data_IF_992737637540
#
_entry.id   IF_992737637540
#
_cell.length_a   1.000
_cell.length_b   1.000
_cell.length_c   1.000
_cell.angle_alpha   90.00
_cell.angle_beta   90.00
_cell.angle_gamma   90.00
#
_symmetry.space_group_name_H-M   'P 1'
#
loop_
_entity.id
_entity.type
_entity.pdbx_description
1 polymer ?
#
# COMPACT_ATOMS: atom_id res chain seq x y z
N UNK A 1 -8.89 -20.95 5.19
CA UNK A 1 -7.45 -20.92 4.81
C UNK A 1 -7.11 -20.09 3.81
N UNK A 2 -8.77 -19.26 3.00
CA UNK A 2 -7.83 -18.24 2.23
C UNK A 2 -7.41 -17.41 2.48
N UNK A 3 -7.83 -16.53 3.53
CA UNK A 3 -7.30 -15.22 4.29
C UNK A 3 -5.65 -15.08 4.34
N UNK A 4 -5.11 -16.45 4.68
CA UNK A 4 -3.78 -16.24 4.77
C UNK A 4 -2.95 -15.98 3.76
N UNK A 5 -3.78 -16.65 2.82
CA UNK A 5 -3.13 -16.41 1.10
C UNK A 5 -3.53 -14.87 0.45
N UNK A 6 -4.61 -14.00 1.42
CA UNK A 6 -4.69 -12.75 0.51
C UNK A 6 -3.79 -11.32 1.30
N UNK A 7 -3.17 -11.61 2.41
CA UNK A 7 -2.29 -10.33 3.03
C UNK A 7 -0.88 -11.05 2.70
N UNK A 8 -0.54 -12.69 2.36
CA UNK A 8 0.95 -13.02 1.79
C UNK A 8 1.24 -12.61 0.44
N UNK A 9 0.21 -12.72 -0.11
CA UNK A 9 -0.05 -12.55 -1.73
C UNK A 9 -0.10 -11.12 -2.42
N UNK A 10 -0.33 -9.98 -1.12
CA UNK A 10 -0.07 -8.91 -1.68
C UNK A 10 0.79 -8.31 -0.57
N UNK A 11 2.08 -9.06 0.04
CA UNK A 11 3.19 -8.88 -0.10
C UNK A 11 4.04 -9.38 -0.30
N UNK A 12 3.98 -10.58 -1.04
CA UNK A 12 4.35 -11.44 -2.34
C UNK A 12 4.70 -10.44 -3.66
N UNK A 13 3.36 -10.11 -3.99
CA UNK A 13 3.49 -9.01 -4.99
C UNK A 13 4.66 -8.11 -5.04
N UNK A 14 4.94 -7.59 -4.42
CA UNK A 14 6.03 -6.90 -3.70
C UNK A 14 7.65 -7.38 -4.00
N UNK A 15 7.34 -8.98 -4.31
CA UNK A 15 9.25 -9.54 -4.63
C UNK A 15 8.83 -9.89 -5.71
N UNK A 16 9.41 -8.95 -6.94
CA UNK A 16 9.26 -9.46 -8.37
C UNK A 16 10.23 -10.59 -8.63
N UNK A 17 9.90 -11.88 -9.11
CA UNK A 17 10.34 -13.35 -9.57
C UNK A 17 11.39 -13.08 -10.08
N UNK A 18 12.51 -12.66 -10.27
CA UNK A 18 13.97 -12.86 -11.33
C UNK A 18 13.63 -14.55 -11.29
N UNK A 19 13.23 -14.82 -12.25
CA UNK A 19 13.75 -16.56 -12.64
C UNK A 19 14.88 -16.15 -13.65
N UNK A 20 16.07 -16.59 -12.87
CA UNK A 20 17.58 -16.81 -13.77
C UNK A 20 18.87 -17.01 -12.96
N UNK A 21 18.90 -18.08 -12.77
CA UNK A 21 20.35 -18.48 -12.02
C UNK A 21 20.77 -18.09 -10.67
N UNK A 22 21.18 -18.89 -10.04
CA UNK A 22 21.71 -18.52 -9.15
C UNK A 22 23.01 -17.57 -8.39
N UNK A 23 22.75 -16.50 -9.34
CA UNK A 23 23.78 -15.67 -8.75
C UNK A 23 22.63 -14.86 -7.48
N UNK A 24 23.62 -13.86 -6.64
CA UNK A 24 23.20 -13.31 -5.48
C UNK A 24 22.31 -12.21 -5.86
N UNK A 25 20.95 -12.43 -5.61
CA UNK A 25 20.48 -11.18 -5.74
C UNK A 25 20.65 -9.83 -5.83
N UNK A 26 20.37 -9.33 -6.94
CA UNK A 26 20.90 -7.60 -7.08
C UNK A 26 20.51 -6.84 -5.71
N UNK A 27 21.59 -5.97 -5.16
CA UNK A 27 21.09 -5.56 -3.92
C UNK A 27 20.19 -3.95 -4.25
N UNK A 28 19.78 -3.95 -5.53
CA UNK A 28 19.20 -3.05 -5.90
C UNK A 28 18.15 -3.52 -7.27
N UNK A 29 17.11 -2.30 -7.14
CA UNK A 29 15.98 -2.82 -8.01
C UNK A 29 16.53 -1.64 -9.77
N UNK A 30 17.12 -1.93 -9.93
CA UNK A 30 17.76 -0.97 -11.49
C UNK A 30 16.37 -0.74 -12.70
N UNK A 31 15.96 0.33 -12.75
CA UNK A 31 15.17 0.52 -14.13
C UNK A 31 16.13 1.63 -14.85
N UNK A 32 16.15 0.48 -16.28
CA UNK A 32 16.48 2.03 -17.02
C UNK A 32 15.37 2.30 -17.85
N UNK A 33 15.45 3.61 -18.47
CA UNK A 33 15.06 4.68 -19.14
C UNK A 33 15.65 5.06 -20.43
N UNK A 34 15.35 4.70 -21.66
CA UNK A 34 15.92 6.25 -22.89
C UNK A 34 14.76 6.46 -23.29
N UNK A 35 14.78 7.95 -22.79
CA UNK A 35 13.56 8.85 -22.78
C UNK A 35 14.57 9.72 -23.80
N UNK A 36 13.58 10.42 -24.93
CA UNK A 36 13.30 11.78 -25.59
C UNK A 36 13.34 13.30 -24.80
N UNK A 37 14.49 14.01 -25.27
CA UNK A 37 13.99 15.36 -24.63
C UNK A 37 12.09 15.86 -24.84
N UNK A 38 11.47 16.43 -24.00
CA UNK A 38 10.35 17.23 -24.35
C UNK A 38 10.03 17.68 -23.62
N UNK A 39 9.75 19.51 -23.40
CA UNK A 39 8.97 20.33 -23.37
C UNK A 39 7.93 20.36 -22.45
N UNK A 40 7.26 21.00 -21.37
CA UNK A 40 6.08 20.92 -21.04
C UNK A 40 5.06 20.93 -21.80
N UNK A 41 3.62 20.86 -21.84
CA UNK A 41 2.54 20.86 -22.60
C UNK A 41 1.96 22.32 -22.29
N UNK A 42 1.54 22.93 -23.43
CA UNK A 42 0.83 23.89 -23.67
C UNK A 42 -0.78 23.69 -23.73
N UNK A 43 -1.62 24.12 -23.04
CA UNK A 43 -1.44 24.93 -21.70
C UNK A 43 -0.45 23.40 -20.54
N UNK A 44 0.10 23.65 -19.54
CA UNK A 44 0.80 22.86 -18.57
C UNK A 44 -0.16 21.87 -17.78
N UNK A 45 -1.39 22.05 -18.03
CA UNK A 45 -2.20 21.29 -17.35
C UNK A 45 -3.05 20.56 -17.82
N UNK A 46 -2.25 20.61 -19.73
CA UNK A 46 -3.26 19.60 -20.51
C UNK A 46 -3.33 18.30 -20.09
N UNK A 47 -2.27 17.25 -19.57
CA UNK A 47 -2.38 16.19 -18.92
C UNK A 47 -2.41 15.63 -17.81
N UNK A 48 -3.78 15.01 -16.83
CA UNK A 48 -3.62 14.99 -15.57
C UNK A 48 -4.14 13.53 -15.41
N UNK A 49 -3.29 13.11 -14.10
CA UNK A 49 -3.65 11.69 -14.47
C UNK A 49 -4.65 10.96 -13.08
N UNK A 50 -5.44 11.87 -12.73
CA UNK A 50 -6.76 12.19 -11.76
C UNK A 50 -8.44 12.96 -12.68
N UNK A 51 -9.33 12.36 -12.44
CA UNK A 51 -10.22 13.36 -13.23
C UNK A 51 -10.31 14.53 -12.51
N UNK A 52 -10.71 15.46 -13.58
CA UNK A 52 -10.88 16.80 -13.26
C UNK A 52 -12.49 16.96 -12.49
N UNK A 53 -12.96 18.00 -11.95
CA UNK A 53 -14.08 18.25 -11.09
C UNK A 53 -14.87 18.30 -11.93
N UNK A 54 -14.50 18.56 -13.50
CA UNK A 54 -15.55 18.91 -14.70
C UNK A 54 -16.05 17.24 -14.95
N UNK A 55 -14.64 16.86 -14.87
CA UNK A 55 -15.40 15.02 -15.72
C UNK A 55 -16.00 14.24 -14.01
N UNK A 56 -16.03 14.95 -12.91
CA UNK A 56 -16.80 14.04 -12.07
C UNK A 56 -18.30 14.14 -12.21
N UNK A 57 -19.23 13.05 -11.74
CA UNK A 57 -20.51 13.03 -11.73
C UNK A 57 -20.91 12.46 -9.88
N UNK A 58 -21.74 12.60 -9.10
CA UNK A 58 -22.11 12.00 -8.25
C UNK A 58 -22.45 10.64 -7.97
N UNK A 59 -22.46 9.86 -7.15
CA UNK A 59 -22.39 8.29 -7.37
C UNK A 59 -21.46 7.72 -6.41
N UNK A 60 -21.70 5.94 -6.65
CA UNK A 60 -20.57 5.03 -5.73
C UNK A 60 -19.81 4.47 -6.83
N UNK A 61 -18.47 4.97 -6.93
CA UNK A 61 -17.87 4.10 -7.88
C UNK A 61 -17.52 3.04 -7.76
N UNK A 62 -18.12 1.90 -6.34
CA UNK A 62 -17.73 1.15 -5.93
C UNK A 62 -18.63 -0.34 -7.08
N UNK A 63 -19.68 0.60 -6.83
CA UNK A 63 -20.72 -0.53 -7.53
C UNK A 63 -20.40 -0.65 -9.21
N UNK A 64 -19.93 0.48 -9.65
CA UNK A 64 -19.47 0.51 -11.18
C UNK A 64 -18.18 -0.33 -11.85
N UNK A 65 -17.61 -0.27 -10.53
CA UNK A 65 -15.93 -1.23 -10.73
C UNK A 65 -17.03 -3.03 -10.39
N UNK A 66 -17.75 -3.12 -9.39
CA UNK A 66 -18.29 -4.46 -9.47
C UNK A 66 -19.47 -4.91 -10.52
N UNK A 67 -19.60 -4.14 -11.18
CA UNK A 67 -20.37 -4.04 -12.47
C UNK A 67 -19.73 -4.72 -13.49
N UNK A 68 -18.27 -4.02 -13.65
CA UNK A 68 -17.50 -4.72 -14.50
C UNK A 68 -17.44 -6.39 -14.41
N UNK A 69 -17.15 -7.04 -13.21
CA UNK A 69 -17.22 -8.41 -13.57
C UNK A 69 -18.71 -9.18 -13.47
N UNK A 70 -19.81 -8.33 -13.07
CA UNK A 70 -21.07 -8.95 -13.14
C UNK A 70 -21.90 -9.27 -14.98
N UNK A 71 -21.53 -8.19 -15.11
CA UNK A 71 -21.76 -7.75 -16.96
C UNK A 71 -20.46 -8.43 -17.77
N UNK A 72 -19.25 -8.68 -17.15
CA UNK A 72 -18.29 -9.40 -18.11
C UNK A 72 -17.85 -10.76 -17.71
N UNK A 73 -18.77 -11.40 -17.16
CA UNK A 73 -18.25 -12.81 -16.63
C UNK A 73 -17.18 -13.86 -17.60
N UNK A 74 -17.02 -13.85 -19.07
CA UNK A 74 -16.69 -14.51 -19.80
C UNK A 74 -14.94 -14.07 -20.20
N UNK A 75 -15.10 -12.54 -19.75
CA UNK A 75 -13.84 -11.41 -19.47
C UNK A 75 -13.10 -11.58 -18.37
N UNK A 76 -13.46 -11.99 -17.82
CA UNK A 76 -12.78 -11.83 -15.80
C UNK A 76 -12.62 -13.12 -15.57
N UNK A 77 -13.16 -13.89 -15.70
CA UNK A 77 -13.26 -15.55 -15.16
C UNK A 77 -13.34 -16.58 -15.72
N UNK A 78 -13.33 -16.29 -17.15
CA UNK A 78 -12.67 -17.30 -18.15
C UNK A 78 -11.37 -17.77 -18.29
N UNK A 79 -10.92 -19.12 -17.98
CA UNK A 79 -9.71 -19.62 -18.02
C UNK A 79 -8.83 -18.99 -18.67
N UNK A 80 -9.14 -19.12 -20.12
CA UNK A 80 -8.10 -18.89 -21.14
C UNK A 80 -8.20 -17.07 -21.47
N UNK A 81 -9.23 -16.69 -20.88
CA UNK A 81 -9.22 -15.06 -20.94
C UNK A 81 -8.29 -14.82 -18.97
N UNK A 82 -7.77 -15.24 -18.84
CA UNK A 82 -6.73 -15.39 -17.74
C UNK A 82 -5.54 -15.12 -17.64
N UNK A 83 -5.35 -16.80 -18.39
CA UNK A 83 -4.18 -16.88 -18.92
C UNK A 83 -3.69 -15.76 -20.36
N UNK A 84 -4.46 -15.37 -20.95
CA UNK A 84 -3.76 -14.28 -22.15
C UNK A 84 -3.57 -13.07 -21.28
N UNK A 85 -4.58 -12.96 -20.76
CA UNK A 85 -4.41 -11.16 -19.73
C UNK A 85 -3.38 -11.59 -18.96
N UNK A 86 -2.62 -12.30 -18.50
CA UNK A 86 -1.54 -12.81 -18.00
C UNK A 86 -0.27 -12.58 -18.28
N UNK A 87 -0.35 -13.42 -19.61
CA UNK A 87 0.34 -13.45 -20.55
C UNK A 87 1.28 -11.92 -21.23
N UNK A 88 -0.15 -11.07 -21.62
CA UNK A 88 -0.16 -9.61 -22.60
C UNK A 88 0.72 -9.09 -20.75
N UNK A 89 0.56 -9.19 -20.03
CA UNK A 89 0.98 -8.22 -19.12
C UNK A 89 2.55 -8.16 -18.97
N UNK A 90 3.39 -9.21 -19.62
CA UNK A 90 4.10 -9.68 -19.29
C UNK A 90 5.59 -9.43 -20.80
N UNK A 91 4.49 -9.33 -22.24
CA UNK A 91 5.06 -9.86 -23.30
C UNK A 91 5.70 -7.82 -23.58
N UNK A 92 6.93 -7.72 -24.26
CA UNK A 92 7.43 -6.67 -24.36
C UNK A 92 6.50 -5.59 -25.34
N UNK A 93 6.28 -4.57 -25.26
CA UNK A 93 5.85 -3.56 -26.27
C UNK A 93 5.91 -4.08 -27.78
N UNK A 94 6.54 -4.29 -28.08
CA UNK A 94 6.66 -4.40 -29.89
C UNK A 94 5.98 -5.87 -30.21
N UNK A 95 6.26 -7.22 -28.87
CA UNK A 95 4.93 -8.22 -29.05
C UNK A 95 4.05 -7.61 -28.98
N UNK A 96 3.14 -7.20 -28.13
CA UNK A 96 1.70 -6.46 -28.09
C UNK A 96 1.32 -6.13 -29.37
N UNK A 97 1.75 -5.04 -30.45
CA UNK A 97 1.21 -4.42 -31.54
C UNK A 97 1.19 -5.93 -32.06
N UNK A 98 1.64 -7.65 -32.59
CA UNK A 98 1.23 -8.00 -33.02
C UNK A 98 -0.12 -8.99 -32.62
N UNK A 99 -0.81 -8.53 -31.48
CA UNK A 99 -1.43 -9.37 -30.72
C UNK A 99 -3.22 -8.84 -30.90
N UNK A 100 -3.26 -7.46 -31.99
CA UNK A 100 -4.30 -7.38 -32.22
C UNK A 100 -5.26 -6.32 -31.36
N UNK A 101 -4.96 -6.06 -30.43
CA UNK A 101 -4.76 -5.03 -28.94
C UNK A 101 -5.93 -3.86 -29.43
N UNK A 102 -6.20 -3.52 -30.53
CA UNK A 102 -6.97 -2.23 -31.01
C UNK A 102 -8.19 -1.39 -29.62
N UNK A 103 -8.99 -2.83 -29.14
CA UNK A 103 -10.12 -2.39 -28.63
C UNK A 103 -10.40 -3.50 -27.44
N UNK A 104 -8.75 -3.71 -27.05
CA UNK A 104 -8.83 -4.73 -25.78
C UNK A 104 -9.99 -4.12 -24.46
N UNK A 105 -10.17 -4.70 -24.29
CA UNK A 105 -10.98 -4.67 -22.80
C UNK A 105 -12.47 -3.23 -23.23
N UNK A 106 -12.44 -2.67 -24.11
CA UNK A 106 -13.45 -1.48 -24.78
C UNK A 106 -14.82 -1.48 -23.88
N UNK A 107 -15.18 -2.48 -24.10
CA UNK A 107 -16.92 -3.23 -23.58
C UNK A 107 -16.84 -3.42 -22.01
N UNK A 108 -15.36 -4.02 -21.82
CA UNK A 108 -15.46 -4.61 -20.48
C UNK A 108 -14.75 -3.76 -19.14
N UNK A 109 -14.36 -2.85 -19.65
CA UNK A 109 -13.71 -2.03 -18.76
C UNK A 109 -14.59 -0.53 -18.60
N UNK A 110 -15.39 -0.51 -19.33
CA UNK A 110 -16.40 0.79 -19.65
C UNK A 110 -16.83 1.03 -18.38
N UNK A 111 -17.41 0.30 -17.61
CA UNK A 111 -18.06 0.70 -16.74
C UNK A 111 -16.73 1.32 -15.65
N UNK A 112 -15.17 0.24 -15.69
CA UNK A 112 -14.12 1.14 -14.93
C UNK A 112 -13.81 2.12 -15.13
N UNK A 113 -13.97 2.63 -16.66
CA UNK A 113 -14.33 4.27 -16.74
C UNK A 113 -14.84 5.46 -16.23
N UNK A 114 -16.12 4.98 -16.05
CA UNK A 114 -17.39 5.74 -15.63
C UNK A 114 -17.23 5.56 -14.37
N UNK A 115 -16.60 4.52 -13.65
CA UNK A 115 -16.79 4.20 -12.11
C UNK A 115 -15.75 5.21 -11.35
N UNK A 116 -14.30 5.44 -12.15
CA UNK A 116 -13.65 6.19 -11.35
C UNK A 116 -13.57 7.83 -11.46
N UNK A 117 -14.63 8.52 -12.42
CA UNK A 117 -15.44 9.58 -12.27
C UNK A 117 -16.80 9.72 -11.39
N UNK A 118 -16.65 8.71 -10.47
CA UNK A 118 -17.71 8.91 -9.38
C UNK A 118 -16.92 9.72 -8.12
N UNK A 119 -17.81 10.26 -7.27
CA UNK A 119 -17.44 11.20 -6.20
C UNK A 119 -17.31 10.61 -4.77
N UNK A 120 -18.02 9.47 -4.46
CA UNK A 120 -18.66 9.10 -3.10
C UNK A 120 -18.24 7.76 -2.92
N UNK A 121 -16.88 7.28 -2.91
CA UNK A 121 -16.48 5.89 -2.66
C UNK A 121 -17.21 5.61 -1.25
N UNK A 122 -17.80 4.23 -1.11
CA UNK A 122 -18.53 4.20 -0.19
C UNK A 122 -18.61 2.62 -0.54
N UNK A 123 -17.79 1.67 0.42
CA UNK A 123 -17.94 0.31 0.55
C UNK A 123 -18.74 -0.75 0.83
N UNK A 124 -19.59 -0.12 1.70
CA UNK A 124 -20.81 -0.13 2.61
C UNK A 124 -20.41 -1.48 3.46
N UNK A 125 -18.90 -1.89 4.02
CA UNK A 125 -18.66 -3.26 5.07
C UNK A 125 -18.28 -3.04 6.64
N UNK A 126 -19.01 -1.28 6.65
CA UNK A 126 -18.66 -0.99 8.53
C UNK A 126 -19.33 -2.25 8.96
N UNK A 127 -20.58 -2.53 8.62
CA UNK A 127 -21.43 -3.63 9.40
C UNK A 127 -20.64 -4.60 9.80
N UNK A 128 -19.98 -5.53 8.65
CA UNK A 128 -19.07 -6.59 8.65
C UNK A 128 -18.08 -6.01 9.74
N UNK A 129 -17.90 -4.92 9.16
CA UNK A 129 -15.75 -5.06 9.91
C UNK A 129 -16.73 -5.29 11.60
N UNK A 130 -17.32 -4.74 12.11
CA UNK A 130 -17.43 -4.89 13.69
C UNK A 130 -18.60 -5.81 13.64
N UNK A 131 -18.76 -6.47 12.95
CA UNK A 131 -19.51 -8.26 13.50
C UNK A 131 -18.80 -9.36 13.11
N UNK A 132 -18.15 -9.46 11.80
CA UNK A 132 -17.33 -10.75 11.27
C UNK A 132 -15.64 -10.50 12.07
N UNK A 133 -15.25 -9.27 12.34
CA UNK A 133 -13.76 -9.19 12.95
C UNK A 133 -12.47 -9.86 12.35
N UNK A 134 -11.62 -10.03 12.61
CA UNK A 134 -10.45 -10.96 11.56
C UNK A 134 -11.01 -11.92 10.58
N UNK A 135 -12.20 -12.44 10.98
CA UNK A 135 -13.09 -13.43 10.12
C UNK A 135 -13.39 -12.76 8.52
N UNK A 136 -13.87 -11.29 8.42
CA UNK A 136 -14.21 -10.37 7.29
C UNK A 136 -13.42 -11.08 6.23
N UNK A 137 -14.09 -11.98 5.21
CA UNK A 137 -13.53 -11.56 4.32
C UNK A 137 -14.25 -10.96 2.80
N UNK A 138 -12.77 -10.33 2.45
CA UNK A 138 -12.85 -9.27 1.14
C UNK A 138 -12.39 -9.69 -0.39
N UNK A 139 -13.66 -10.32 -0.81
CA UNK A 139 -13.39 -10.76 -1.85
C UNK A 139 -13.46 -9.56 -2.79
N UNK A 140 -13.79 -8.40 -2.42
CA UNK A 140 -14.01 -7.32 -3.60
C UNK A 140 -12.89 -6.71 -4.03
N UNK A 141 -11.91 -6.74 -2.93
CA UNK A 141 -10.10 -6.64 -2.59
C UNK A 141 -9.73 -6.98 -4.07
N UNK A 142 -9.78 -8.31 -4.08
CA UNK A 142 -8.99 -9.34 -4.97
C UNK A 142 -10.13 -9.47 -6.27
N UNK A 143 -11.10 -8.68 -6.48
CA UNK A 143 -11.59 -8.30 -7.82
C UNK A 143 -10.73 -6.82 -8.48
N UNK A 144 -11.04 -5.58 -7.53
CA UNK A 144 -10.11 -4.56 -8.14
C UNK A 144 -8.87 -4.93 -8.32
N UNK A 145 -7.90 -5.91 -7.73
CA UNK A 145 -6.66 -6.04 -8.23
C UNK A 145 -6.51 -6.64 -9.53
N UNK A 146 -7.64 -7.61 -10.05
CA UNK A 146 -8.17 -8.05 -11.19
C UNK A 146 -8.23 -7.12 -12.76
N UNK A 147 -9.16 -6.10 -11.59
CA UNK A 147 -9.68 -4.89 -12.73
C UNK A 147 -8.18 -4.33 -13.33
N UNK A 148 -7.49 -3.96 -12.41
CA UNK A 148 -6.38 -2.95 -12.42
C UNK A 148 -5.69 -3.75 -13.22
N UNK A 149 -5.35 -5.12 -13.49
CA UNK A 149 -4.60 -6.11 -13.97
C UNK A 149 -5.04 -5.71 -15.54
N UNK A 150 -6.21 -5.99 -15.89
CA UNK A 150 -6.97 -5.78 -17.14
C UNK A 150 -6.70 -4.42 -17.46
N UNK A 151 -6.55 -3.36 -16.94
CA UNK A 151 -6.45 -2.27 -17.47
C UNK A 151 -5.16 -1.77 -18.07
N UNK A 152 -4.25 -2.32 -16.93
CA UNK A 152 -2.87 -2.43 -16.96
C UNK A 152 -2.54 -2.98 -18.84
N UNK A 153 -3.35 -4.01 -19.67
CA UNK A 153 -2.95 -4.47 -20.55
C UNK A 153 -3.60 -3.58 -21.58
N UNK A 154 -4.59 -3.00 -21.19
CA UNK A 154 -5.44 -2.08 -22.19
C UNK A 154 -4.48 -0.93 -22.19
N UNK A 155 -3.51 -0.30 -21.10
CA UNK A 155 -2.80 1.11 -20.95
C UNK A 155 -1.43 0.56 -22.17
N UNK A 156 -1.45 -0.52 -21.47
CA UNK A 156 0.30 -1.29 -22.80
C UNK A 156 -0.05 -1.17 -24.05
N UNK A 157 -1.38 -1.44 -23.95
CA UNK A 157 -1.76 -1.78 -25.93
C UNK A 157 -1.65 -0.70 -26.29
N UNK A 158 -2.33 0.35 -25.68
CA UNK A 158 -2.56 2.07 -26.06
C UNK A 158 -1.41 3.00 -26.43
N UNK A 159 -0.23 2.21 -25.50
CA UNK A 159 1.37 2.96 -25.19
C UNK A 159 2.38 2.26 -26.53
N UNK A 160 1.53 1.10 -27.08
CA UNK A 160 1.97 0.23 -27.67
C UNK A 160 1.99 1.22 -29.26
N UNK A 161 0.64 1.06 -29.31
CA UNK A 161 -0.31 1.73 -30.65
C UNK A 161 0.32 3.29 -30.67
N UNK A 162 0.82 4.18 -29.90
CA UNK A 162 1.24 5.51 -30.02
C UNK A 162 -0.11 6.48 -29.54
N UNK A 163 -0.98 5.91 -29.05
CA UNK A 163 -2.37 6.79 -28.71
C UNK A 163 -2.77 7.06 -27.31
N UNK A 164 -1.53 7.78 -26.94
CA UNK A 164 -1.10 8.69 -25.42
C UNK A 164 -1.98 9.49 -24.90
N UNK A 165 -3.10 9.89 -25.68
CA UNK A 165 -4.25 10.63 -24.58
C UNK A 165 -5.53 9.28 -24.44
N UNK A 166 -5.43 8.18 -24.71
CA UNK A 166 -6.35 7.13 -24.28
C UNK A 166 -5.55 6.07 -23.81
N UNK A 167 -3.77 6.27 -23.95
CA UNK A 167 -3.45 5.71 -22.69
C UNK A 167 -3.49 6.44 -21.53
N UNK A 168 -3.29 7.98 -21.46
CA UNK A 168 -3.37 9.17 -20.29
C UNK A 168 -5.01 8.74 -19.63
N UNK A 169 -5.91 8.46 -20.25
CA UNK A 169 -7.13 7.99 -20.12
C UNK A 169 -7.29 6.95 -19.37
N UNK A 170 -6.64 5.85 -19.64
CA UNK A 170 -6.70 4.61 -18.50
C UNK A 170 -5.74 4.82 -17.56
N UNK A 171 -4.73 5.10 -17.26
CA UNK A 171 -3.80 5.52 -16.46
C UNK A 171 -4.78 6.23 -15.29
N UNK A 172 -5.33 7.57 -15.74
CA UNK A 172 -6.40 8.06 -14.98
C UNK A 172 -7.34 7.35 -14.42
N UNK A 173 -7.93 6.81 -14.82
CA UNK A 173 -8.61 5.19 -14.49
C UNK A 173 -8.07 4.75 -13.72
N UNK A 174 -7.21 3.82 -13.72
CA UNK A 174 -6.27 3.20 -12.66
C UNK A 174 -5.87 3.98 -11.19
N UNK A 175 -5.42 5.25 -11.13
CA UNK A 175 -5.24 6.28 -10.72
C UNK A 175 -6.12 6.71 -9.36
N UNK A 176 -7.56 6.63 -10.41
CA UNK A 176 -8.87 6.68 -9.70
C UNK A 176 -9.30 5.52 -8.86
N UNK A 177 -8.94 4.53 -9.31
CA UNK A 177 -10.02 3.57 -8.54
C UNK A 177 -8.74 3.07 -7.43
N UNK A 178 -7.49 3.29 -7.56
CA UNK A 178 -6.27 3.40 -6.59
C UNK A 178 -6.75 4.27 -4.93
N UNK A 179 -7.08 5.55 -5.82
CA UNK A 179 -8.04 6.67 -4.45
C UNK A 179 -8.87 5.75 -4.06
N UNK A 180 -9.52 5.50 -4.68
CA UNK A 180 -10.95 4.82 -4.39
C UNK A 180 -10.85 3.24 -3.16
N UNK A 181 -9.59 2.69 -2.83
CA UNK A 181 -9.13 1.76 -2.79
C UNK A 181 -8.46 2.63 -1.20
N UNK A 182 -8.07 3.75 -1.42
CA UNK A 182 -7.63 4.16 -0.23
C UNK A 182 -8.94 4.44 0.69
N UNK A 183 -9.77 4.26 0.47
CA UNK A 183 -11.26 4.92 1.04
C UNK A 183 -12.15 3.36 1.82
N UNK A 184 -11.04 3.00 1.62
CA UNK A 184 -11.62 0.95 2.10
C UNK A 184 -11.12 1.05 3.56
N UNK A 185 -12.14 0.84 4.27
CA UNK A 185 -12.05 0.97 5.91
C UNK A 185 -10.91 -0.70 6.37
N UNK A 186 -10.47 -0.83 5.54
CA UNK A 186 -9.23 -2.24 5.95
C UNK A 186 -7.93 -1.62 6.00
N UNK A 187 -6.62 -1.58 6.07
CA UNK A 187 -5.15 -1.81 6.13
C UNK A 187 -5.31 -2.42 4.47
N UNK A 188 -5.61 -3.76 4.33
CA UNK A 188 -5.34 -4.77 2.79
C UNK A 188 -6.38 -3.68 1.78
N UNK A 189 -7.16 -3.09 2.15
CA UNK A 189 -7.87 -2.18 0.75
C UNK A 189 -6.81 -0.75 0.52
N UNK A 190 -6.29 -0.31 2.04
CA UNK A 190 -5.00 0.43 0.99
C UNK A 190 -3.90 0.31 0.93
N UNK A 191 -3.27 -1.31 0.74
CA UNK A 191 -2.45 -2.12 0.42
C UNK A 191 -2.85 -2.24 -1.23
N UNK A 192 -3.71 -2.62 -1.62
CA UNK A 192 -4.29 -2.40 -2.98
C UNK A 192 -4.34 -1.68 -2.86
N UNK A 193 -5.17 -0.64 -2.81
CA UNK A 193 -4.66 1.14 -3.42
C UNK A 193 -2.83 1.30 -3.97
N UNK A 194 -2.20 1.23 -3.06
CA UNK A 194 -0.29 1.04 -2.92
C UNK A 194 -0.31 -0.01 -4.74
N UNK A 195 -0.46 -0.99 -4.35
CA UNK A 195 -0.92 -2.20 -5.23
C UNK A 195 -0.94 -1.55 -6.93
N UNK A 196 -1.95 -0.69 -7.09
CA UNK A 196 -2.94 -0.75 -8.13
C UNK A 196 -2.15 0.52 -8.50
N UNK A 197 -1.74 1.39 -7.39
CA UNK A 197 -0.79 2.36 -8.09
C UNK A 197 0.57 1.98 -8.59
N UNK A 198 1.16 1.28 -8.09
CA UNK A 198 2.57 0.59 -8.72
C UNK A 198 2.48 -0.15 -10.16
N UNK A 199 0.88 -1.13 -10.44
CA UNK A 199 0.85 -1.82 -11.79
C UNK A 199 0.70 -0.36 -12.84
N UNK A 200 -0.12 0.97 -12.92
CA UNK A 200 -0.31 1.79 -13.29
C UNK A 200 1.12 2.45 -14.00
N UNK A 201 2.12 2.25 -12.51
CA UNK A 201 3.57 3.10 -13.05
C UNK A 201 4.48 2.29 -13.98
N UNK A 202 4.37 0.83 -13.85
CA UNK A 202 4.93 0.04 -14.78
C UNK A 202 4.74 0.70 -16.42
N UNK A 203 3.33 0.32 -17.03
CA UNK A 203 3.02 1.54 -18.10
C UNK A 203 3.36 2.72 -18.56
N UNK A 204 3.24 3.64 -17.75
CA UNK A 204 3.85 4.44 -17.72
C UNK A 204 4.79 4.99 -17.83
N UNK A 205 6.03 3.89 -17.06
CA UNK A 205 7.75 3.91 -17.68
C UNK A 205 7.78 3.47 -19.01
N UNK A 206 6.87 2.71 -19.35
CA UNK A 206 6.72 2.18 -20.66
C UNK A 206 6.37 3.10 -21.80
N UNK A 207 5.73 4.26 -21.70
CA UNK A 207 5.00 4.93 -22.06
C UNK A 207 6.23 6.31 -22.31
N UNK A 208 6.80 6.48 -21.39
CA UNK A 208 8.47 7.60 -21.39
C UNK A 208 8.96 7.56 -22.55
N UNK A 209 9.53 6.06 -22.53
CA UNK A 209 10.24 5.35 -23.70
C UNK A 209 9.78 5.54 -25.10
N UNK A 210 8.75 6.03 -25.18
CA UNK A 210 7.93 5.82 -26.51
C UNK A 210 8.39 7.12 -27.34
N UNK A 211 9.06 7.24 -28.53
CA UNK A 211 8.64 8.42 -29.39
C UNK A 211 7.50 9.50 -29.17
N UNK A 212 7.63 10.82 -28.85
CA UNK A 212 6.72 11.72 -29.02
C UNK A 212 5.87 11.63 -27.47
N UNK A 213 6.17 10.62 -26.97
CA UNK A 213 5.05 11.07 -25.39
C UNK A 213 5.25 12.06 -24.75
N UNK A 214 4.27 12.76 -24.43
CA UNK A 214 4.26 14.07 -23.61
C UNK A 214 5.08 13.94 -22.84
N UNK A 215 5.29 15.09 -22.18
CA UNK A 215 5.91 15.57 -20.81
C UNK A 215 5.22 15.71 -20.03
N UNK A 216 5.73 14.87 -18.40
CA UNK A 216 3.78 14.41 -17.42
C UNK A 216 4.40 14.89 -16.13
N UNK A 217 5.20 15.74 -15.97
CA UNK A 217 6.03 16.84 -14.73
C UNK A 217 4.55 16.95 -13.92
N UNK A 218 4.02 17.97 -14.80
CA UNK A 218 3.18 18.56 -14.40
C UNK A 218 1.94 17.81 -13.40
N UNK A 219 1.68 16.68 -14.64
CA UNK A 219 0.81 15.58 -14.21
C UNK A 219 0.72 15.34 -12.74
N UNK A 220 2.40 14.48 -12.72
CA UNK A 220 2.86 13.98 -11.28
C UNK A 220 2.51 15.10 -10.23
N UNK A 221 3.01 15.93 -10.78
CA UNK A 221 3.06 17.32 -9.41
C UNK A 221 1.94 17.26 -9.05
N UNK A 222 0.54 17.55 -9.75
CA UNK A 222 -0.77 17.27 -9.44
C UNK A 222 -0.88 16.59 -8.42
N UNK A 223 -0.45 15.41 -8.52
CA UNK A 223 -0.94 14.08 -7.79
C UNK A 223 -0.81 14.10 -5.85
N UNK A 224 -2.06 14.19 -5.31
CA UNK A 224 -1.85 14.59 -3.74
C UNK A 224 -0.64 13.67 -3.29
N UNK A 225 -0.46 14.35 -2.06
CA UNK A 225 0.46 13.27 -1.24
C UNK A 225 0.20 13.79 -0.07
N UNK A 226 -0.02 12.39 0.51
CA UNK A 226 -0.03 11.10 -0.19
C UNK A 226 -1.27 10.40 -1.48
N UNK A 227 -0.43 9.73 -2.33
CA UNK A 227 -1.39 9.72 -3.47
C UNK A 227 -2.86 8.86 -2.33
N UNK A 228 -2.47 7.51 -1.85
CA UNK A 228 -3.03 6.44 -1.34
C UNK A 228 -2.86 7.06 -0.13
N UNK A 229 -4.02 7.74 1.21
CA UNK A 229 -4.27 7.38 2.45
C UNK A 229 -4.56 6.32 2.69
N UNK A 230 -3.82 6.34 4.19
CA UNK A 230 -4.07 4.89 4.99
C UNK A 230 -4.92 5.10 6.33
N UNK A 231 -5.29 6.18 6.27
CA UNK A 231 -6.28 6.47 7.50
C UNK A 231 -7.42 6.03 7.99
N UNK A 232 -8.45 5.75 6.96
CA UNK A 232 -9.69 5.03 6.35
C UNK A 232 -9.24 3.40 7.16
N UNK A 233 -7.39 2.52 6.76
CA UNK A 233 -7.60 1.52 6.96
C UNK A 233 -7.29 1.73 8.56
N UNK A 234 -6.55 2.74 8.78
CA UNK A 234 -5.93 2.51 10.37
C UNK A 234 -7.47 2.93 11.08
N UNK A 235 -8.49 3.23 10.84
CA UNK A 235 -9.63 3.52 11.68
C UNK A 235 -10.50 2.53 11.70
N UNK A 236 -10.10 1.56 10.54
CA UNK A 236 -10.94 0.31 10.76
C UNK A 236 -10.20 -1.07 11.34
N UNK A 237 -8.96 -0.92 11.60
CA UNK A 237 -8.11 -1.53 12.25
C UNK A 237 -8.73 -1.43 13.66
N UNK A 238 -8.74 0.13 13.85
CA UNK A 238 -9.21 -0.02 15.65
C UNK A 238 -10.51 -0.38 16.01
N UNK A 239 -11.40 -0.57 15.29
CA UNK A 239 -12.66 -0.91 14.94
C UNK A 239 -12.73 -2.22 15.28
N UNK A 240 -12.13 -3.26 14.42
CA UNK A 240 -11.87 -4.29 14.25
C UNK A 240 -11.25 -5.41 15.18
N UNK A 241 -10.24 -4.51 15.92
CA UNK A 241 -9.13 -5.10 17.23
C UNK A 241 -10.60 -4.63 18.67
N UNK A 242 -11.27 -3.63 18.93
CA UNK A 242 -12.02 -3.54 19.31
C UNK A 242 -13.43 -4.48 19.69
N UNK A 243 -13.34 -4.70 18.06
CA UNK A 243 -14.75 -5.74 18.10
C UNK A 243 -14.04 -6.94 19.05
N UNK A 244 -12.95 -7.47 18.74
CA UNK A 244 -12.32 -8.90 18.62
C UNK A 244 -12.59 -8.77 20.51
N UNK A 245 -11.42 -7.92 21.02
CA UNK A 245 -11.88 -7.65 22.85
C UNK A 245 -13.30 -7.44 22.94
N UNK A 246 -14.20 -7.04 22.65
CA UNK A 246 -15.45 -6.40 23.36
C UNK A 246 -15.20 -7.66 24.76
N UNK A 247 -15.37 -8.46 24.50
CA UNK A 247 -15.72 -9.39 25.98
C UNK A 247 -14.89 -9.19 26.78
N UNK A 248 -13.77 -8.26 26.78
CA UNK A 248 -13.16 -8.31 27.86
C UNK A 248 -13.42 -7.65 29.04
N UNK A 249 -14.07 -7.28 30.00
CA UNK A 249 -15.05 -6.35 30.37
C UNK A 249 -13.96 -5.59 31.72
N UNK A 250 -14.52 -4.23 31.58
CA UNK A 250 -13.37 -3.43 32.35
C UNK A 250 -14.54 -2.92 33.77
N UNK A 251 -16.15 -2.81 33.23
CA UNK A 251 -16.68 -2.34 33.95
C UNK A 251 -17.44 -3.45 35.55
N UNK A 252 -17.10 -4.81 35.16
CA UNK A 252 -17.59 -6.07 36.36
C UNK A 252 -16.39 -7.05 36.01
N UNK A 253 -16.53 -7.72 37.44
CA UNK A 253 -15.89 -8.98 36.99
C UNK A 253 -16.76 -10.41 36.12
N UNK A 254 -15.52 -10.34 35.40
CA UNK A 254 -16.13 -11.61 34.46
C UNK A 254 -15.82 -12.56 35.52
N UNK A 255 -17.00 -13.45 35.59
CA UNK A 255 -16.56 -15.31 35.60
C UNK A 255 -15.54 -16.26 34.61
N UNK A 256 -15.41 -17.64 35.73
CA UNK A 256 -14.36 -18.27 35.26
C UNK A 256 -14.73 -18.96 33.53
N UNK A 257 -16.23 -18.32 33.09
CA UNK A 257 -16.67 -19.52 32.05
C UNK A 257 -16.74 -18.22 31.11
N UNK A 258 -16.64 -16.78 31.48
CA UNK A 258 -16.18 -15.75 30.14
C UNK A 258 -14.94 -15.67 30.38
N UNK A 259 -14.19 -15.72 31.40
CA UNK A 259 -12.30 -15.93 30.96
C UNK A 259 -11.97 -16.77 30.20
N UNK A 260 -12.58 -18.46 30.24
CA UNK A 260 -12.46 -19.40 29.10
C UNK A 260 -13.05 -19.01 27.91
N UNK A 261 -13.70 -18.57 28.24
CA UNK A 261 -14.21 -18.23 26.13
C UNK A 261 -12.85 -17.63 25.29
N UNK A 262 -12.79 -16.05 26.94
CA UNK A 262 -11.90 -15.39 25.75
C UNK A 262 -10.82 -15.60 25.87
N UNK A 263 -10.15 -16.23 26.75
CA UNK A 263 -9.08 -17.09 26.70
C UNK A 263 -9.19 -17.81 25.24
N UNK A 264 -9.34 -18.57 25.06
CA UNK A 264 -9.88 -19.26 23.97
C UNK A 264 -9.93 -18.69 22.63
N UNK A 265 -10.74 -17.05 22.54
CA UNK A 265 -10.83 -16.41 21.55
C UNK A 265 -9.71 -15.84 20.95
N UNK A 266 -8.74 -15.20 22.17
CA UNK A 266 -7.74 -14.90 21.84
C UNK A 266 -6.45 -15.93 21.38
N UNK A 267 -6.73 -16.98 22.07
CA UNK A 267 -5.96 -17.99 20.97
C UNK A 267 -6.10 -18.38 19.80
N UNK A 268 -7.55 -18.33 19.55
CA UNK A 268 -7.92 -18.47 17.47
C UNK A 268 -7.48 -17.57 16.79
N UNK A 269 -7.37 -16.13 17.62
CA UNK A 269 -7.17 -14.47 17.18
C UNK A 269 -5.49 -15.16 16.88
N UNK A 270 -4.51 -15.20 17.46
CA UNK A 270 -3.32 -15.42 17.86
C UNK A 270 -2.89 -16.47 16.47
N UNK A 271 -3.81 -17.56 16.58
CA UNK A 271 -3.39 -18.43 15.22
C UNK A 271 -3.42 -18.50 14.00
N UNK A 272 -5.09 -17.01 13.74
CA UNK A 272 -4.75 -16.68 12.49
C UNK A 272 -3.50 -15.74 11.87
N UNK A 273 -3.08 -15.03 12.77
CA UNK A 273 -1.85 -14.21 12.79
C UNK A 273 -0.51 -15.03 12.78
N UNK A 274 -0.35 -16.16 13.22
CA UNK A 274 0.67 -17.06 13.73
C UNK A 274 0.92 -17.17 11.72
N UNK A 275 -0.11 -17.91 11.19
CA UNK A 275 -0.45 -18.32 9.87
C UNK A 275 0.15 -17.38 8.58
N UNK A 276 0.04 -16.01 9.51
CA UNK A 276 0.50 -14.75 8.56
C UNK A 276 2.02 -14.52 9.18
N UNK A 277 2.67 -14.58 10.16
CA UNK A 277 3.97 -14.56 10.29
C UNK A 277 4.80 -15.83 10.51
N UNK A 278 6.45 -15.58 9.80
CA UNK A 278 7.36 -16.49 9.99
C UNK A 278 7.35 -17.16 11.32
N UNK A 279 7.90 -18.24 11.02
CA UNK A 279 8.08 -19.45 12.49
C UNK A 279 8.86 -18.61 13.60
N UNK A 280 9.15 -18.38 14.93
CA UNK A 280 9.51 -17.78 15.76
C UNK A 280 8.94 -16.96 16.55
N UNK A 281 7.74 -17.36 16.87
CA UNK A 281 7.16 -16.49 17.68
C UNK A 281 6.95 -17.75 19.12
N UNK A 282 7.05 -17.46 20.24
CA UNK A 282 6.78 -18.81 21.12
C UNK A 282 5.32 -19.24 21.25
N UNK A 283 6.20 -20.33 20.93
CA UNK A 283 4.06 -21.36 21.22
C UNK A 283 3.56 -21.61 22.38
N UNK A 284 3.21 -20.08 23.52
CA UNK A 284 2.73 -20.26 24.63
C UNK A 284 1.34 -20.03 24.06
N UNK A 285 0.84 -20.94 24.46
CA UNK A 285 -0.91 -20.54 24.97
C UNK A 285 -1.33 -19.29 25.81
N UNK A 286 -2.39 -18.26 25.47
CA UNK A 286 -2.80 -17.56 26.58
C UNK A 286 -2.93 -18.13 27.81
N UNK A 287 -3.40 -19.25 27.79
CA UNK A 287 -3.62 -19.48 29.76
C UNK A 287 -2.32 -20.21 29.81
N UNK A 288 -1.01 -20.73 29.27
CA UNK A 288 0.15 -20.90 29.70
C UNK A 288 0.74 -19.71 30.44
N UNK A 289 0.63 -18.38 29.46
CA UNK A 289 0.90 -17.03 29.51
C UNK A 289 0.29 -16.62 31.16
N UNK A 290 -0.86 -16.55 30.94
CA UNK A 290 -1.43 -16.33 32.54
C UNK A 290 -1.51 -16.86 33.51
N UNK A 291 -0.87 -18.24 33.73
CA UNK A 291 -0.61 -19.07 34.34
C UNK A 291 0.84 -18.71 35.32
N UNK A 292 1.71 -18.79 34.35
CA UNK A 292 2.94 -17.92 34.92
C UNK A 292 3.03 -16.72 35.69
N UNK A 293 1.99 -15.79 35.19
CA UNK A 293 1.87 -14.53 35.92
C UNK A 293 1.19 -14.32 37.13
N UNK A 294 -0.09 -15.29 36.87
CA UNK A 294 -0.73 -14.83 38.13
C UNK A 294 -0.13 -15.46 39.86
N UNK A 295 0.95 -16.12 39.86
CA UNK A 295 1.73 -17.23 40.27
C UNK A 295 2.44 -15.82 41.51
N UNK A 296 2.59 -14.79 40.18
CA UNK A 296 3.44 -13.40 41.26
C UNK A 296 2.29 -12.69 41.35
N UNK A 297 2.41 -12.25 42.62
CA UNK A 297 1.13 -10.98 43.14
C UNK A 297 1.85 -9.63 43.14
N UNK A 298 3.00 -9.97 42.74
CA UNK A 298 3.80 -8.53 42.50
C UNK A 298 3.22 -8.18 41.19
N UNK A 299 3.31 -8.96 40.14
CA UNK A 299 2.90 -8.59 38.93
C UNK A 299 1.47 -8.17 38.81
N UNK A 300 0.77 -8.84 39.51
CA UNK A 300 -1.02 -8.59 39.51
C UNK A 300 -1.17 -7.60 40.28
N UNK A 301 -0.58 -6.98 41.63
CA UNK A 301 -0.44 -5.76 41.92
C UNK A 301 0.46 -4.84 41.26
N UNK A 302 0.86 -4.98 40.25
CA UNK A 302 1.53 -3.57 39.74
C UNK A 302 0.56 -3.20 38.09
N UNK A 303 -0.33 -4.29 37.70
CA UNK A 303 -0.67 -4.27 36.80
C UNK A 303 -2.12 -3.41 37.25
N UNK A 304 -2.65 -3.68 38.50
CA UNK A 304 -3.91 -2.96 39.15
C UNK A 304 -3.06 -1.76 39.34
N UNK A 305 -2.38 -1.19 39.72
CA UNK A 305 -1.65 0.04 39.75
C UNK A 305 -2.15 0.73 38.56
N UNK A 306 -1.30 0.11 37.43
CA UNK A 306 -1.11 0.68 35.93
C UNK A 306 -2.75 0.77 35.42
N UNK A 307 -3.39 0.39 35.53
CA UNK A 307 -4.79 0.99 35.61
C UNK A 307 -6.04 1.79 36.49
N UNK A 308 -5.78 1.94 37.62
CA UNK A 308 -5.85 2.64 38.57
C UNK A 308 -4.90 4.54 38.25
N UNK A 309 -4.06 4.07 37.40
CA UNK A 309 -3.22 5.41 36.95
C UNK A 309 -3.72 6.12 35.43
N UNK A 310 -4.49 5.33 34.70
CA UNK A 310 -4.89 5.31 33.75
C UNK A 310 -6.36 5.59 33.76
N UNK A 311 -7.33 5.81 34.79
CA UNK A 311 -8.70 5.95 35.40
C UNK A 311 -9.86 4.98 35.54
N UNK A 312 -9.24 3.43 35.75
CA UNK A 312 -9.88 2.44 36.57
C UNK A 312 -10.49 2.37 38.52
N UNK A 313 -11.76 2.73 38.95
CA UNK A 313 -11.46 2.82 39.97
C UNK A 313 -10.85 1.67 40.57
N UNK A 314 -9.90 1.76 41.86
CA UNK A 314 -9.27 0.57 42.93
C UNK A 314 -10.61 -0.35 43.52
N UNK A 315 -11.43 0.16 44.06
CA UNK A 315 -12.66 -0.82 44.39
C UNK A 315 -12.92 -1.74 43.53
N UNK A 316 -13.22 -1.29 42.54
CA UNK A 316 -13.56 -1.85 41.18
C UNK A 316 -12.47 -3.21 41.38
N UNK A 317 -11.60 -2.87 40.51
CA UNK A 317 -10.31 -3.58 40.46
C UNK A 317 -9.90 -4.61 41.53
N UNK A 318 -10.17 -4.37 42.47
CA UNK A 318 -10.01 -5.64 43.57
C UNK A 318 -11.01 -6.30 44.02
N UNK A 319 -12.13 -6.36 43.11
CA UNK A 319 -12.85 -7.25 42.87
C UNK A 319 -12.95 -8.11 41.44
N UNK A 320 -11.94 -7.78 40.57
CA UNK A 320 -11.79 -8.57 39.45
C UNK A 320 -11.23 -9.45 39.43
N UNK A 321 -11.14 -10.97 38.95
CA UNK A 321 -10.25 -11.93 38.71
C UNK A 321 -8.66 -11.59 38.39
N UNK A 322 -7.44 -12.19 38.65
CA UNK A 322 -6.23 -12.15 38.31
C UNK A 322 -5.64 -11.58 36.82
N UNK A 323 -7.06 -13.02 36.32
CA UNK A 323 -6.95 -13.25 34.80
C UNK A 323 -7.15 -11.69 34.20
N UNK A 324 -8.39 -11.52 34.68
CA UNK A 324 -9.06 -10.24 33.61
C UNK A 324 -8.36 -8.84 34.03
N UNK A 325 -7.39 -8.47 35.38
CA UNK A 325 -6.82 -7.51 35.30
C UNK A 325 -5.43 -7.59 34.75
N UNK A 326 -4.82 -9.04 34.65
CA UNK A 326 -3.61 -8.86 33.45
C UNK A 326 -3.94 -8.83 32.10
N UNK A 327 -4.91 -9.30 31.16
CA UNK A 327 -5.68 -8.93 30.17
C UNK A 327 -5.79 -7.84 30.20
N UNK A 328 -6.64 -6.82 30.73
CA UNK A 328 -6.76 -5.51 31.00
C UNK A 328 -5.43 -4.76 31.02
N UNK A 329 -4.18 -4.71 31.69
CA UNK A 329 -3.22 -4.44 31.59
C UNK A 329 -2.63 -4.47 30.41
N UNK A 330 -2.49 -5.61 29.68
CA UNK A 330 -1.99 -5.71 28.96
C UNK A 330 -2.56 -5.14 27.59
N UNK A 331 -3.85 -5.43 27.28
CA UNK A 331 -5.05 -4.80 26.27
C UNK A 331 -4.37 -3.61 25.86
N UNK A 332 -4.23 -1.98 27.36
CA UNK A 332 -4.04 -1.30 27.77
C UNK A 332 -2.66 -0.72 27.07
N UNK A 333 -1.64 -1.51 27.32
CA UNK A 333 -0.61 -1.50 26.97
C UNK A 333 -0.25 -1.75 25.59
N UNK A 334 -0.78 -2.70 24.93
CA UNK A 334 -0.96 -2.82 23.33
C UNK A 334 -1.76 -1.29 22.54
N UNK A 335 -2.94 -1.19 23.52
CA UNK A 335 -3.41 0.35 22.93
C UNK A 335 -2.74 1.75 22.97
N UNK A 336 -1.40 1.89 23.96
CA UNK A 336 -0.48 2.79 23.98
C UNK A 336 0.46 2.68 22.88
N UNK A 337 0.98 1.26 22.82
CA UNK A 337 1.97 0.84 21.43
C UNK A 337 1.24 1.20 20.07
N UNK A 338 0.50 0.63 19.47
CA UNK A 338 -0.46 0.95 18.29
C UNK A 338 -0.78 2.35 18.40
N UNK A 339 -1.47 3.29 18.93
CA UNK A 339 -1.61 4.73 19.47
C UNK A 339 -0.23 5.33 18.75
N UNK A 340 0.89 5.27 19.45
CA UNK A 340 2.17 5.74 19.34
C UNK A 340 2.78 5.28 17.89
N UNK A 341 2.14 4.19 17.07
CA UNK A 341 2.50 4.14 15.95
C UNK A 341 1.55 4.64 14.95
N UNK A 342 0.39 4.32 14.99
CA UNK A 342 -0.80 5.45 14.48
C UNK A 342 -0.18 6.87 14.50
N UNK A 343 -0.17 7.30 15.15
CA UNK A 343 -0.10 9.23 15.32
C UNK A 343 1.27 9.25 14.07
N UNK A 344 2.25 8.38 14.06
CA UNK A 344 3.16 8.76 12.84
C UNK A 344 2.15 8.19 11.37
N UNK A 345 1.23 7.87 11.13
CA UNK A 345 0.73 7.76 9.46
C UNK A 345 0.47 9.32 9.02
N UNK A 346 0.06 10.32 9.97
CA UNK A 346 -0.30 11.78 9.52
C UNK A 346 1.19 12.78 8.85
N UNK A 347 2.59 12.13 9.47
CA UNK A 347 3.69 12.33 9.22
C UNK A 347 3.99 12.20 7.82
N UNK A 348 5.05 13.25 7.44
CA UNK A 348 5.82 12.81 6.52
C UNK A 348 6.79 11.42 6.30
N UNK A 349 7.02 10.78 5.74
CA UNK A 349 7.56 9.10 5.97
C UNK A 349 8.78 9.26 6.49
N UNK A 350 9.68 10.40 6.23
CA UNK A 350 10.97 10.52 6.73
C UNK A 350 11.08 11.18 8.37
N UNK A 351 10.02 11.70 8.75
CA UNK A 351 9.64 11.94 10.10
C UNK A 351 9.04 11.20 10.69
N UNK A 352 8.07 10.31 9.83
CA UNK A 352 7.94 8.87 10.93
C UNK A 352 8.95 7.98 11.26
N UNK A 353 9.98 7.63 10.34
CA UNK A 353 10.79 7.09 10.21
C UNK A 353 12.10 7.17 11.54
N UNK A 354 12.08 8.24 11.68
CA UNK A 354 12.82 9.37 12.70
C UNK A 354 12.58 8.86 13.76
N UNK A 355 11.18 9.08 14.40
CA UNK A 355 10.17 8.64 15.74
C UNK A 355 10.28 7.38 15.32
N UNK A 356 9.51 6.71 14.63
CA UNK A 356 9.41 5.10 14.53
C UNK A 356 10.50 4.58 15.32
N UNK A 357 11.89 4.83 15.10
CA UNK A 357 13.47 4.68 15.97
C UNK A 357 13.18 5.14 17.34
N UNK A 358 12.49 5.76 17.92
CA UNK A 358 12.37 6.28 19.20
C UNK A 358 10.75 5.05 19.94
N UNK A 359 10.18 4.66 19.40
CA UNK A 359 9.20 3.93 19.78
C UNK A 359 9.85 2.70 20.34
N UNK A 360 9.44 2.47 21.83
CA UNK A 360 10.13 1.45 22.54
C UNK A 360 9.50 -0.11 21.80
N UNK A 361 10.23 -1.09 21.04
CA UNK A 361 9.57 -2.24 20.29
C UNK A 361 8.56 -3.22 22.35
N UNK A 362 7.58 -3.62 21.71
CA UNK A 362 7.05 -4.33 22.68
C UNK A 362 7.30 -5.14 23.50
N UNK A 363 7.43 -5.75 24.62
CA UNK A 363 8.31 -6.73 25.39
C UNK A 363 7.53 -7.88 24.85
N UNK A 364 9.03 -8.42 24.70
CA UNK A 364 9.15 -9.99 23.84
C UNK A 364 8.00 -10.90 24.77
N UNK A 365 7.07 -10.59 25.64
CA UNK A 365 6.77 -11.43 26.16
C UNK A 365 5.03 -10.95 26.43
N UNK A 366 4.95 -9.62 25.37
CA UNK A 366 3.58 -8.90 25.45
C UNK A 366 2.68 -10.21 24.55
N UNK A 367 1.35 -9.85 25.08
CA UNK A 367 0.50 -10.67 24.74
C UNK A 367 -0.01 -10.41 23.36
N UNK A 368 -0.20 -9.21 23.29
CA UNK A 368 -0.53 -8.77 21.81
C UNK A 368 0.54 -7.73 21.03
N UNK A 369 1.46 -8.17 21.77
CA UNK A 369 2.65 -7.62 21.08
C UNK A 369 3.23 -7.38 18.72
N UNK A 370 2.13 -9.04 19.13
CA UNK A 370 2.12 -9.46 17.53
C UNK A 370 1.67 -8.35 16.68
N UNK A 371 0.55 -7.91 16.99
CA UNK A 371 -0.62 -6.68 16.26
C UNK A 371 0.14 -5.52 15.71
N UNK A 372 0.98 -5.12 16.43
CA UNK A 372 2.01 -3.80 16.29
C UNK A 372 2.73 -3.68 14.85
N UNK A 373 3.79 -5.12 14.73
CA UNK A 373 4.67 -5.02 13.49
C UNK A 373 4.22 -4.34 12.25
N UNK A 374 2.61 -4.98 11.81
CA UNK A 374 2.17 -4.96 10.75
C UNK A 374 1.45 -3.46 10.14
N UNK A 375 1.47 -2.74 11.37
CA UNK A 375 0.85 -1.19 10.53
C UNK A 375 2.47 -0.79 10.33
N UNK A 376 3.70 -0.90 10.89
CA UNK A 376 4.93 -0.02 10.29
C UNK A 376 5.53 -0.83 8.87
N UNK A 377 5.10 -1.92 8.68
CA UNK A 377 4.96 -2.62 6.85
C UNK A 377 4.11 -1.56 5.87
N UNK A 378 2.97 -1.51 5.96
CA UNK A 378 1.64 -1.02 5.11
C UNK A 378 2.18 0.61 5.27
N UNK A 379 2.76 1.30 6.40
CA UNK A 379 3.79 2.62 6.34
C UNK A 379 4.80 2.66 5.19
N UNK A 380 5.80 1.77 5.44
CA UNK A 380 6.70 1.40 4.24
C UNK A 380 6.26 1.26 2.99
N UNK A 381 5.48 0.82 2.86
CA UNK A 381 4.82 0.07 1.60
C UNK A 381 4.51 1.75 0.60
N UNK A 382 3.68 2.48 1.66
CA UNK A 382 3.29 3.51 1.12
C UNK A 382 4.25 4.87 0.85
N UNK A 383 4.93 4.64 1.83
CA UNK A 383 6.33 5.47 1.13
C UNK A 383 7.24 4.82 -0.06
N UNK A 384 7.16 3.73 -0.07
CA UNK A 384 7.95 3.54 -1.68
C UNK A 384 7.67 3.83 -2.84
N UNK A 385 6.14 3.92 -3.24
CA UNK A 385 5.43 4.20 -3.67
C UNK A 385 4.95 5.55 -3.79
N UNK A 386 5.60 6.66 -2.85
CA UNK A 386 5.75 8.05 -2.74
C UNK A 386 6.96 8.34 -3.52
N UNK A 387 7.98 7.58 -3.20
CA UNK A 387 9.49 8.01 -4.10
C UNK A 387 9.58 7.06 -5.36
N UNK A 388 8.99 6.08 -5.86
CA UNK A 388 8.54 5.81 -7.09
C UNK A 388 7.98 7.25 -7.92
N UNK A 389 6.78 7.71 -7.47
CA UNK A 389 6.54 9.07 -7.86
C UNK A 389 7.51 10.06 -8.18
N UNK A 390 7.89 10.05 -6.61
CA UNK A 390 9.15 11.54 -6.86
C UNK A 390 10.04 11.02 -7.62
N UNK A 391 10.80 10.01 -7.71
CA UNK A 391 11.72 9.46 -9.24
C UNK A 391 11.32 9.90 -10.34
N UNK A 392 9.98 9.60 -10.70
CA UNK A 392 9.49 9.53 -11.95
C UNK A 392 9.35 11.30 -12.56
N UNK A 393 8.96 12.18 -11.22
CA UNK A 393 9.01 13.01 -11.26
C UNK A 393 10.65 14.10 -11.93
N UNK A 394 11.50 13.65 -11.36
CA UNK A 394 12.87 13.74 -11.88
C UNK A 394 12.97 13.53 -13.21
N UNK A 395 12.91 11.86 -13.59
CA UNK A 395 12.80 11.45 -14.92
C UNK A 395 12.12 12.60 -16.15
N UNK A 396 10.60 13.41 -15.45
CA UNK A 396 10.35 13.91 -16.55
C UNK A 396 11.36 15.53 -16.38
N UNK A 397 11.22 15.87 -15.07
CA UNK A 397 12.09 16.86 -14.99
C UNK A 397 13.20 17.54 -15.74
N UNK A 398 14.03 16.09 -15.65
CA UNK A 398 15.55 15.47 -17.02
C UNK A 398 15.08 16.20 -18.41
N UNK A 399 13.61 14.84 -18.69
CA UNK A 399 13.21 15.27 -20.10
C UNK A 399 13.32 16.64 -20.61
N UNK A 400 13.07 17.89 -19.53
CA UNK A 400 12.24 19.05 -19.68
C UNK A 400 13.74 20.05 -19.75
N UNK A 401 14.79 19.95 -18.66
CA UNK A 401 15.90 20.54 -18.92
C UNK A 401 16.54 20.02 -20.24
N UNK A 402 16.32 19.11 -20.50
CA UNK A 402 17.16 18.37 -21.96
C UNK A 402 16.62 18.81 -22.92
N UNK A 403 15.22 19.06 -23.15
CA UNK A 403 14.00 20.27 -24.43
C UNK A 403 15.00 21.35 -24.55
N UNK A 404 15.74 21.92 -23.19
CA UNK A 404 16.14 23.14 -23.59
C UNK A 404 17.53 23.54 -23.83
N UNK A 405 17.67 22.25 -23.44
CA UNK A 405 19.65 22.14 -23.57
C UNK A 405 20.50 21.51 -24.57
N UNK A 406 19.78 21.37 -25.97
CA UNK A 406 20.31 20.92 -26.86
C UNK A 406 20.32 19.23 -26.60
N UNK A 407 19.46 18.65 -25.59
CA UNK A 407 19.75 17.28 -25.20
C UNK A 407 20.94 16.79 -24.38
N UNK A 408 21.19 17.42 -23.26
CA UNK A 408 22.36 17.52 -22.76
C UNK A 408 21.02 16.96 -21.02
N UNK A 409 22.73 16.60 -19.83
CA UNK A 409 21.80 16.15 -19.14
C UNK A 409 22.08 17.61 -18.08
N UNK A 410 21.50 18.11 -16.85
CA UNK A 410 22.25 19.04 -15.84
C UNK A 410 23.24 18.52 -14.99
N UNK A 411 24.60 18.77 -15.03
CA UNK A 411 25.56 18.81 -13.75
C UNK A 411 25.07 18.24 -12.70
N UNK A 412 24.14 19.26 -12.00
CA UNK A 412 23.53 18.99 -11.02
C UNK A 412 21.96 19.22 -10.99
N UNK A 413 21.20 18.91 -10.19
CA UNK A 413 19.81 18.77 -9.82
C UNK A 413 19.29 20.10 -9.83
N UNK A 414 20.11 21.20 -9.05
CA UNK A 414 19.92 22.53 -8.99
C UNK A 414 19.92 23.50 -10.16
N UNK A 415 20.33 23.02 -11.14
CA UNK A 415 20.34 23.45 -12.85
C UNK A 415 18.83 23.67 -13.49
N UNK A 416 17.47 22.43 -13.06
CA UNK A 416 16.63 22.13 -13.63
C UNK A 416 15.58 23.57 -12.94
N UNK A 417 14.94 23.77 -13.75
CA UNK A 417 14.21 25.33 -13.53
C UNK A 417 12.71 24.78 -12.96
N UNK A 418 12.50 23.72 -12.63
CA UNK A 418 11.24 23.34 -11.30
C UNK A 418 11.41 22.71 -10.25
N UNK A 419 10.83 22.96 -9.54
CA UNK A 419 10.83 22.29 -8.41
C UNK A 419 11.03 20.49 -7.89
N UNK A 420 11.71 20.42 -7.32
CA UNK A 420 12.24 18.64 -7.69
C UNK A 420 11.55 18.21 -6.19
N UNK A 421 10.82 16.93 -6.08
CA UNK A 421 10.39 16.61 -4.76
C UNK A 421 11.89 16.09 -4.07
N UNK A 422 11.66 15.97 -2.73
CA UNK A 422 12.70 14.89 -1.99
C UNK A 422 12.15 14.04 -1.86
N UNK A 423 13.25 13.02 -1.41
CA UNK A 423 13.65 11.42 -0.76
C UNK A 423 12.35 11.79 0.59
N UNK A 424 11.34 10.60 0.35
CA UNK A 424 10.08 10.37 1.39
C UNK A 424 11.13 10.07 2.16
N UNK A 425 11.70 8.99 2.24
CA UNK A 425 12.82 8.53 3.67
C UNK A 425 13.47 9.71 4.03
N UNK A 426 14.01 10.53 3.58
CA UNK A 426 15.21 10.74 3.82
C UNK A 426 15.02 12.19 4.37
N UNK A 427 13.66 13.19 3.26
CA UNK A 427 13.65 14.43 3.59
C UNK A 427 14.71 15.33 2.75
N UNK A 428 15.47 14.49 2.42
CA UNK A 428 16.95 14.69 1.51
C UNK A 428 16.27 14.79 -0.01
N UNK A 429 17.04 15.86 -1.07
CA UNK A 429 17.26 15.82 -2.22
C UNK A 429 18.16 14.20 -2.49
N UNK A 430 17.32 13.71 -4.03
CA UNK A 430 17.59 12.09 -3.72
C UNK A 430 19.40 12.64 -4.26
N UNK A 431 20.09 11.07 -4.56
CA UNK A 431 21.23 10.96 -4.89
C UNK A 431 20.83 11.26 -6.65
N UNK A 432 22.12 12.07 -7.10
CA UNK A 432 22.31 12.08 -8.64
C UNK A 432 23.20 12.08 -9.35
N UNK A 433 23.87 11.38 -10.30
CA UNK A 433 25.13 11.19 -10.70
C UNK A 433 24.89 11.17 -12.50
N UNK A 434 25.72 11.89 -13.12
CA UNK A 434 25.93 11.81 -14.31
C UNK A 434 27.40 10.70 -15.02
N UNK A 435 26.92 10.02 -15.43
CA UNK A 435 28.51 9.01 -16.12
C UNK A 435 27.81 8.91 -17.54
N UNK A 436 28.85 10.02 -18.66
CA UNK A 436 28.43 9.99 -19.91
C UNK A 436 27.02 10.53 -19.93
N UNK A 437 26.10 9.60 -20.74
CA UNK A 437 25.06 9.83 -21.17
C UNK A 437 24.18 9.37 -20.27
N UNK A 438 24.32 9.02 -19.11
CA UNK A 438 23.59 7.84 -18.16
C UNK A 438 23.32 8.91 -16.71
N UNK A 439 22.15 9.61 -16.61
CA UNK A 439 21.85 10.31 -15.30
C UNK A 439 21.65 9.05 -14.58
N UNK A 440 21.93 8.86 -12.98
CA UNK A 440 21.83 8.03 -12.22
C UNK A 440 21.08 8.42 -10.66
N UNK A 441 19.65 8.11 -10.80
CA UNK A 441 18.58 8.71 -9.82
C UNK A 441 18.34 7.50 -8.37
N UNK A 442 18.72 7.51 -7.56
CA UNK A 442 18.77 6.52 -6.58
C UNK A 442 18.17 7.02 -5.06
N UNK A 443 16.78 6.55 -5.09
CA UNK A 443 16.61 6.51 -3.82
C UNK A 443 17.04 6.05 -2.44
N UNK A 444 16.74 6.36 -1.45
CA UNK A 444 17.29 5.45 -0.24
C UNK A 444 16.29 4.72 0.31
N UNK A 445 16.77 3.24 0.78
CA UNK A 445 15.79 2.45 1.31
C UNK A 445 15.75 2.89 2.83
N UNK A 446 14.70 2.46 3.27
CA UNK A 446 13.86 2.19 5.00
C UNK A 446 15.49 1.52 5.34
N UNK A 447 15.54 1.99 6.85
CA UNK A 447 16.30 1.57 8.29
C UNK A 447 15.96 -0.22 7.76
N UNK A 448 16.77 -1.08 7.89
CA UNK A 448 16.58 -2.54 7.54
C UNK A 448 16.53 -2.95 6.55
N UNK A 449 16.08 -2.29 5.43
CA UNK A 449 15.64 -2.64 4.13
C UNK A 449 16.80 -2.67 2.73
N UNK A 450 17.78 -1.87 3.45
CA UNK A 450 18.66 -1.75 2.93
C UNK A 450 19.64 -2.77 1.78
N UNK A 451 19.26 -4.31 1.92
CA UNK A 451 19.53 -5.81 1.22
C UNK A 451 18.22 -5.67 0.65
N UNK A 452 17.45 -5.19 0.37
CA UNK A 452 16.18 -5.47 -0.03
C UNK A 452 15.70 -4.52 -1.51
N UNK A 453 16.22 -5.68 -2.35
CA UNK A 453 15.76 -5.04 -3.72
C UNK A 453 14.90 -4.30 -4.69
N UNK A 454 13.04 -4.47 -3.92
CA UNK A 454 12.16 -3.29 -4.16
C UNK A 454 11.97 -2.49 -3.28
N UNK A 455 12.87 -2.32 -2.13
CA UNK A 455 13.35 -0.89 -1.47
C UNK A 455 14.49 -0.09 -2.07
N UNK A 456 15.47 -0.55 -2.42
CA UNK A 456 16.72 -0.05 -3.37
C UNK A 456 16.41 0.11 -4.93
N UNK A 457 15.91 1.40 -5.00
CA UNK A 457 15.32 1.53 -6.27
C UNK A 457 16.25 2.68 -6.96
N UNK A 458 17.11 2.24 -8.52
CA UNK A 458 17.67 2.80 -9.14
C UNK A 458 17.25 3.43 -10.15
N UNK A 459 17.07 4.77 -10.93
CA UNK A 459 16.64 4.53 -12.53
C UNK A 459 17.78 5.30 -12.88
N UNK A 460 18.63 4.52 -14.06
CA UNK A 460 19.21 4.76 -15.10
C UNK A 460 18.37 5.43 -16.37
N UNK A 461 18.66 6.60 -16.49
CA UNK A 461 17.84 7.73 -17.42
C UNK A 461 18.83 8.18 -18.58
N UNK A 462 18.91 7.44 -19.60
CA UNK A 462 19.47 7.52 -20.71
C UNK A 462 18.66 8.63 -21.61
N UNK A 463 19.08 10.10 -22.04
CA UNK A 463 18.32 11.28 -22.95
C UNK A 463 19.16 10.52 -23.89
N UNK A 464 17.93 10.18 -25.42
CA UNK A 464 18.30 10.01 -26.01
C UNK A 464 17.75 11.13 -27.40
N UNK A 465 18.55 11.53 -28.41
CA UNK A 465 17.64 12.87 -28.96
C UNK A 465 16.95 11.96 -30.53
#
# INVERSE_FOLDING_TARGET
>A
MLRSLVCFAVLAAFTLPCRGDQTVPPAETVIRLTVQPMAAPKPALRYLLLPELKEMNPGNPIHGYLRCFSEQQGFFYNKEACERRDKLQSLPLKELLAQELQDYGKIALRQADWAARLDKPDWQILLKLKTDGVSLLLPDVQEMRSLANALKVRFRAEVALGRFDDALRTAKTMFALSRHMSEHPTLIGGLVGVAITLIAIGPLEEMLEQPGCPNLYWALTNLPNPLISLDKGMEGERVLIAGEFRDLNDSAPMSEDQLQKLIAHIDKVREVEKIEQKPGLPDRSTRTWLDARIKDEGLVSAARRRLVEVGHPEERLLRFPAEQVLLLDEMRAFEVGRDEVMKLTNLPTWQAETLAGQIKPAKKEALFGFLVPALLKVRNAQGRLEQRIALLRHVEALRLYAAEHDGKLPVTLSEIPVPLPLDPFTGKPFRYQVDGATAHLRGTPPPGWEKSPGHNIHYEVIIQK
#
